data_IF_553812144802
#
_entry.id   IF_553812144802
#
_cell.length_a   1.000
_cell.length_b   1.000
_cell.length_c   1.000
_cell.angle_alpha   90.00
_cell.angle_beta   90.00
_cell.angle_gamma   90.00
#
_symmetry.space_group_name_H-M   'P 1'
#
loop_
_entity.id
_entity.type
_entity.pdbx_description
1 polymer ?
#
# COMPACT_ATOMS: atom_id res chain seq x y z
N UNK A 1 -12.64 22.07 23.42
CA UNK A 1 -12.91 20.87 22.28
C UNK A 1 -11.47 21.21 21.54
N UNK A 2 -11.21 19.69 21.59
CA UNK A 2 -9.40 19.58 20.90
C UNK A 2 -10.72 19.04 19.47
N UNK A 3 -10.25 20.50 18.28
CA UNK A 3 -10.78 20.19 17.12
C UNK A 3 -10.46 18.45 16.62
N UNK A 4 -11.44 17.55 16.22
CA UNK A 4 -11.29 16.76 15.62
C UNK A 4 -10.40 16.63 14.27
N UNK A 5 -9.41 16.03 14.18
CA UNK A 5 -7.71 15.67 13.30
C UNK A 5 -8.80 15.94 11.52
N UNK A 6 -7.88 16.38 11.05
CA UNK A 6 -8.49 16.29 9.54
C UNK A 6 -8.24 14.84 9.08
N UNK A 7 -8.98 13.95 8.60
CA UNK A 7 -9.14 12.78 8.15
C UNK A 7 -7.78 12.87 6.81
N UNK A 8 -7.35 12.07 6.50
CA UNK A 8 -6.37 12.05 5.54
C UNK A 8 -5.68 9.73 5.17
N UNK A 9 -6.59 10.26 3.95
CA UNK A 9 -7.17 8.67 3.69
C UNK A 9 -5.51 8.53 2.64
N UNK A 10 -4.75 7.29 3.01
CA UNK A 10 -3.76 6.84 2.01
C UNK A 10 -3.96 5.42 1.30
N UNK A 11 -4.43 5.90 0.05
CA UNK A 11 -4.53 4.63 -1.05
C UNK A 11 -3.31 4.15 -1.67
N UNK A 12 -2.93 2.80 -1.47
CA UNK A 12 -1.73 2.72 -1.67
C UNK A 12 -1.60 0.87 -1.95
N UNK A 13 -0.42 0.45 -2.82
CA UNK A 13 -0.28 -0.87 -3.26
C UNK A 13 1.07 -1.24 -2.78
N UNK A 14 1.54 -2.68 -2.02
CA UNK A 14 2.78 -3.07 -1.84
C UNK A 14 3.66 -2.91 -3.17
N UNK A 15 3.30 -3.09 -4.32
CA UNK A 15 3.98 -3.04 -5.74
C UNK A 15 4.92 -1.33 -5.94
N UNK A 16 4.19 -0.51 -5.09
CA UNK A 16 4.40 0.79 -5.16
C UNK A 16 5.48 1.41 -4.50
N UNK A 17 6.47 1.91 -5.21
CA UNK A 17 7.56 1.82 -4.07
C UNK A 17 7.61 3.27 -3.64
N UNK A 18 6.66 3.80 -3.97
CA UNK A 18 7.01 5.72 -3.79
C UNK A 18 5.53 5.54 -3.11
N UNK A 19 4.71 4.50 -2.88
CA UNK A 19 3.49 4.42 -2.25
C UNK A 19 3.87 3.91 -0.69
N UNK A 20 5.23 3.24 -0.77
CA UNK A 20 6.33 3.16 0.35
C UNK A 20 6.41 4.41 1.32
N UNK A 21 7.13 5.13 0.37
CA UNK A 21 7.83 6.28 0.70
C UNK A 21 6.26 7.34 1.21
N UNK A 22 5.79 7.73 0.54
CA UNK A 22 4.65 8.75 1.28
C UNK A 22 4.03 7.49 2.58
N UNK A 23 3.36 6.10 2.53
CA UNK A 23 3.10 5.85 3.95
C UNK A 23 4.50 6.37 4.93
N UNK A 24 5.47 5.60 4.73
CA UNK A 24 6.64 6.16 5.97
C UNK A 24 6.61 7.44 6.42
N UNK A 25 6.62 8.30 5.80
CA UNK A 25 6.55 9.84 5.94
C UNK A 25 5.25 10.14 6.67
N UNK A 26 3.97 9.84 6.30
CA UNK A 26 2.60 10.04 6.99
C UNK A 26 2.41 8.63 8.47
N UNK A 27 3.20 8.08 8.20
CA UNK A 27 3.50 7.29 9.61
C UNK A 27 4.46 8.16 10.74
N UNK A 28 5.74 8.68 9.93
CA UNK A 28 6.15 9.98 10.76
C UNK A 28 5.34 11.30 11.18
N UNK A 29 4.43 11.44 10.64
CA UNK A 29 4.11 12.62 10.88
C UNK A 29 2.46 12.50 11.44
N UNK A 30 2.22 11.58 11.67
CA UNK A 30 0.36 11.13 12.54
C UNK A 30 0.90 11.85 13.97
N UNK A 31 1.74 11.94 14.18
CA UNK A 31 1.68 11.98 15.94
C UNK A 31 2.19 13.61 15.85
N UNK A 32 2.52 13.85 14.97
CA UNK A 32 3.02 15.48 15.07
C UNK A 32 1.66 16.45 13.92
N UNK A 33 1.53 16.00 13.64
CA UNK A 33 -0.30 16.82 12.77
C UNK A 33 -1.66 16.02 13.43
N UNK A 34 -2.14 17.22 13.26
CA UNK A 34 -3.58 17.18 13.98
C UNK A 34 -4.39 16.25 13.01
N UNK A 35 -4.37 15.15 12.17
CA UNK A 35 -4.71 14.20 11.60
C UNK A 35 -5.06 12.97 11.83
N UNK A 36 -6.27 12.42 11.13
CA UNK A 36 -6.60 11.20 11.12
C UNK A 36 -6.25 10.07 10.26
N UNK A 37 -5.20 9.41 10.32
CA UNK A 37 -4.49 8.41 8.87
C UNK A 37 -5.38 7.16 9.15
N UNK A 38 -5.88 7.11 7.63
CA UNK A 38 -6.13 5.85 6.85
C UNK A 38 -6.00 5.11 6.33
N UNK A 39 -5.74 4.06 6.42
CA UNK A 39 -4.91 3.30 5.30
C UNK A 39 -6.19 2.81 4.28
N UNK A 40 -5.85 2.61 3.16
CA UNK A 40 -7.07 2.15 2.30
C UNK A 40 -5.97 1.35 1.57
N UNK A 41 -6.16 -0.24 1.41
CA UNK A 41 -5.26 -0.83 0.93
C UNK A 41 -6.33 -0.96 -0.72
N UNK A 42 -5.12 -0.75 -1.89
CA UNK A 42 -6.06 -0.89 -3.11
C UNK A 42 -5.13 -1.34 -4.23
N UNK A 43 -5.46 -1.92 -5.21
CA UNK A 43 -5.04 -2.50 -6.68
C UNK A 43 -4.39 -1.41 -7.30
N UNK A 44 -3.15 -1.21 -7.16
CA UNK A 44 -2.33 -0.41 -8.66
C UNK A 44 -2.79 -0.91 -9.65
N UNK A 45 -2.68 -1.97 -10.63
CA UNK A 45 -2.59 -2.54 -11.57
C UNK A 45 -4.76 -2.26 -11.85
N UNK A 46 -5.43 -2.40 -11.30
CA UNK A 46 -6.68 -2.12 -11.02
C UNK A 46 -6.46 -0.21 -11.16
N UNK A 47 -6.25 0.51 -11.10
CA UNK A 47 -6.08 2.01 -11.14
C UNK A 47 -5.63 2.31 -12.55
N UNK A 48 -4.39 1.43 -13.13
CA UNK A 48 -3.87 1.57 -14.41
C UNK A 48 -4.74 1.90 -15.04
N UNK A 49 -5.16 0.26 -15.25
CA UNK A 49 -5.74 0.08 -16.33
C UNK A 49 -7.79 0.67 -16.29
N UNK A 50 -8.10 0.89 -15.06
CA UNK A 50 -8.93 1.72 -15.02
C UNK A 50 -9.01 3.17 -15.13
N UNK A 51 -7.79 3.74 -15.68
CA UNK A 51 -7.76 5.22 -15.70
C UNK A 51 -7.11 5.12 -17.28
N UNK A 52 -7.32 4.54 -18.40
CA UNK A 52 -6.68 4.90 -20.00
C UNK A 52 -4.86 5.23 -19.57
N UNK A 53 -4.42 5.02 -18.25
CA UNK A 53 -2.80 5.33 -17.71
C UNK A 53 -2.34 4.00 -18.34
N UNK A 54 -0.72 4.44 -18.70
CA UNK A 54 0.02 3.63 -19.03
C UNK A 54 1.19 3.05 -18.24
N UNK A 55 1.03 2.07 -17.83
CA UNK A 55 2.54 1.86 -16.78
C UNK A 55 3.69 2.65 -17.25
N UNK A 56 4.32 3.44 -16.18
CA UNK A 56 5.56 3.97 -16.18
C UNK A 56 6.74 3.01 -16.88
N UNK A 57 6.87 2.19 -16.41
CA UNK A 57 7.97 1.37 -16.74
C UNK A 57 8.13 0.66 -18.42
N UNK A 58 6.80 0.89 -19.19
CA UNK A 58 6.86 0.92 -20.70
C UNK A 58 7.49 1.92 -21.40
N UNK A 59 8.21 2.85 -20.45
CA UNK A 59 9.04 3.97 -21.44
C UNK A 59 10.40 3.75 -20.98
N UNK A 60 11.65 3.87 -21.46
CA UNK A 60 12.98 2.97 -20.92
C UNK A 60 13.14 4.16 -20.21
N UNK A 61 13.12 5.81 -20.81
CA UNK A 61 13.89 6.80 -20.33
C UNK A 61 13.01 6.78 -18.78
N UNK A 62 11.63 6.73 -19.05
CA UNK A 62 11.02 6.80 -17.68
C UNK A 62 11.87 6.01 -16.53
N UNK A 63 11.59 4.33 -16.84
CA UNK A 63 12.14 3.38 -16.00
C UNK A 63 13.87 4.06 -15.62
N UNK A 64 14.51 4.26 -16.42
CA UNK A 64 15.82 4.63 -15.89
C UNK A 64 15.95 5.56 -14.81
N UNK A 65 14.93 6.91 -15.07
CA UNK A 65 14.34 8.02 -14.14
C UNK A 65 14.64 7.21 -12.97
N UNK A 66 13.57 6.88 -13.28
CA UNK A 66 12.50 5.92 -11.67
C UNK A 66 13.76 5.44 -10.79
N UNK A 67 14.36 4.57 -11.31
CA UNK A 67 15.50 3.74 -11.04
C UNK A 67 16.70 4.59 -10.25
N UNK A 68 17.02 5.78 -10.68
CA UNK A 68 17.89 6.57 -10.20
C UNK A 68 17.28 7.35 -9.22
N UNK A 69 15.77 7.99 -9.54
CA UNK A 69 14.91 8.75 -8.31
C UNK A 69 15.08 7.45 -6.80
N UNK A 70 14.32 6.51 -7.14
CA UNK A 70 14.06 5.60 -5.92
C UNK A 70 15.55 5.38 -5.13
N UNK A 71 16.71 5.59 -5.87
CA UNK A 71 17.86 5.55 -5.02
C UNK A 71 17.96 6.55 -3.78
N UNK A 72 17.85 7.79 -4.38
CA UNK A 72 18.22 8.99 -4.16
C UNK A 72 17.37 9.32 -3.11
N UNK A 73 15.48 9.01 -3.54
CA UNK A 73 14.63 8.71 -2.26
C UNK A 73 14.91 8.16 -1.17
N UNK A 74 15.27 6.83 -1.17
CA UNK A 74 15.28 5.75 0.30
C UNK A 74 16.61 6.20 0.92
N UNK A 75 17.56 7.01 0.39
CA UNK A 75 19.00 7.66 1.49
C UNK A 75 18.14 9.01 1.88
N UNK A 76 17.63 9.85 1.05
CA UNK A 76 16.84 11.14 1.55
C UNK A 76 15.48 10.87 2.92
N UNK A 77 14.62 9.91 2.70
CA UNK A 77 13.65 9.36 2.89
C UNK A 77 14.08 8.28 4.64
N UNK A 78 15.05 7.62 4.34
CA UNK A 78 15.63 6.84 4.80
C UNK A 78 14.81 5.85 4.96
N UNK A 79 14.17 4.88 4.25
CA UNK A 79 13.50 3.70 3.66
C UNK A 79 14.07 2.90 3.01
N UNK A 80 15.31 1.79 3.20
CA UNK A 80 15.61 1.09 2.91
C UNK A 80 15.20 0.39 1.45
N UNK A 81 15.70 0.76 0.20
CA UNK A 81 15.11 -0.17 -0.77
C UNK A 81 16.10 0.17 -1.71
N UNK A 82 16.21 -1.63 -2.00
CA UNK A 82 17.06 -2.32 -3.00
C UNK A 82 16.85 -2.45 -4.34
N UNK A 83 17.44 -1.88 -5.52
CA UNK A 83 17.02 -2.61 -6.78
C UNK A 83 17.03 -3.73 -6.89
N UNK A 84 15.63 -4.24 -7.32
CA UNK A 84 15.81 -5.96 -7.57
C UNK A 84 16.48 -6.22 -8.84
N UNK A 85 16.79 -7.32 -9.19
CA UNK A 85 17.76 -8.01 -10.54
C UNK A 85 16.60 -8.21 -11.65
N UNK A 86 15.92 -8.40 -11.01
CA UNK A 86 13.94 -8.35 -12.05
C UNK A 86 12.86 -7.57 -11.58
N UNK A 87 12.21 -6.94 -12.53
CA UNK A 87 10.92 -5.71 -12.18
C UNK A 87 9.84 -6.81 -12.64
N UNK A 88 9.98 -7.59 -13.22
CA UNK A 88 9.00 -8.71 -14.04
C UNK A 88 7.97 -8.93 -13.07
N UNK A 89 8.08 -8.90 -12.00
CA UNK A 89 7.02 -9.75 -10.66
C UNK A 89 5.88 -8.52 -10.27
N UNK A 90 4.74 -8.52 -10.87
CA UNK A 90 4.20 -7.02 -10.18
C UNK A 90 2.61 -7.76 -10.05
N UNK A 91 2.61 -8.85 -9.68
CA UNK A 91 1.25 -9.58 -9.46
C UNK A 91 1.62 -9.21 -7.50
N UNK A 92 0.40 -8.41 -6.71
CA UNK A 92 0.07 -7.93 -5.50
C UNK A 92 -1.10 -8.59 -5.42
N UNK A 93 -2.15 -9.08 -6.14
CA UNK A 93 -3.31 -8.98 -6.03
C UNK A 93 -3.77 -10.37 -4.69
N UNK A 94 -2.57 -11.29 -4.17
CA UNK A 94 -2.75 -11.77 -3.23
C UNK A 94 -2.38 -11.02 -1.82
N UNK A 95 -1.29 -10.50 -1.73
CA UNK A 95 -0.71 -9.26 -0.88
C UNK A 95 -1.90 -8.46 -0.44
N UNK A 96 -2.37 -7.60 -1.57
CA UNK A 96 -3.03 -6.31 -1.00
C UNK A 96 -4.73 -7.33 -0.49
N UNK A 97 -5.31 -8.23 -1.29
CA UNK A 97 -6.02 -9.13 -0.11
C UNK A 97 -5.98 -9.30 1.09
N UNK A 98 -5.12 -9.78 1.31
CA UNK A 98 -4.02 -10.18 2.64
C UNK A 98 -4.43 -8.84 3.53
N UNK A 99 -3.67 -7.60 3.18
CA UNK A 99 -4.07 -6.42 3.74
C UNK A 99 -5.28 -6.03 3.79
N UNK A 100 -5.80 -6.02 3.26
CA UNK A 100 -7.39 -5.61 3.35
C UNK A 100 -8.17 -6.92 4.22
N UNK A 101 -7.83 -7.62 4.05
CA UNK A 101 -8.34 -9.11 5.05
C UNK A 101 -7.97 -8.38 6.83
N UNK A 102 -6.44 -8.10 7.00
CA UNK A 102 -6.36 -7.51 8.13
C UNK A 102 -6.88 -6.28 8.19
N UNK A 103 -6.89 -5.10 7.87
CA UNK A 103 -7.61 -4.19 7.56
C UNK A 103 -8.95 -4.50 8.48
N UNK A 104 -10.00 -5.54 7.81
CA UNK A 104 -11.50 -5.36 8.51
C UNK A 104 -11.49 -6.25 9.07
N UNK A 105 -10.22 -7.08 9.81
CA UNK A 105 -10.28 -7.62 11.12
C UNK A 105 -9.57 -6.83 12.12
N UNK A 106 -8.98 -5.84 11.94
CA UNK A 106 -8.49 -4.86 12.68
C UNK A 106 -9.46 -3.61 13.38
N UNK A 107 -9.64 -4.05 14.81
CA UNK A 107 -10.81 -2.98 15.10
C UNK A 107 -10.25 -1.52 15.73
N UNK A 108 -8.28 -1.57 15.78
CA UNK A 108 -8.08 -0.45 16.58
C UNK A 108 -7.11 0.18 15.66
N UNK A 109 -7.57 1.33 15.25
CA UNK A 109 -5.99 2.25 14.53
C UNK A 109 -5.18 1.90 13.71
N UNK A 110 -5.48 0.86 12.99
CA UNK A 110 -4.95 0.65 11.95
C UNK A 110 -3.02 -0.03 12.35
N UNK A 111 -2.73 0.05 13.39
CA UNK A 111 -1.39 -0.48 13.40
C UNK A 111 -0.82 -1.69 13.17
N UNK A 112 -1.80 -3.13 13.19
CA UNK A 112 -1.41 -4.51 12.33
C UNK A 112 -1.50 -3.86 10.82
N UNK A 113 -2.63 -3.06 10.26
CA UNK A 113 -2.00 -2.97 8.72
C UNK A 113 -1.03 -2.20 8.71
N UNK A 114 -0.73 -1.57 9.80
CA UNK A 114 0.73 -0.43 9.43
C UNK A 114 1.72 -1.58 8.74
N UNK A 115 2.05 -2.66 10.21
CA UNK A 115 3.10 -3.69 9.81
C UNK A 115 2.77 -4.61 9.39
N UNK A 116 2.26 -4.97 8.71
CA UNK A 116 2.20 -6.34 7.99
C UNK A 116 2.02 -5.14 6.29
N UNK A 117 1.63 -4.47 6.37
CA UNK A 117 1.89 -3.43 4.65
C UNK A 117 3.48 -2.88 4.89
N UNK A 118 4.16 -2.66 5.99
CA UNK A 118 6.09 -2.38 6.21
C UNK A 118 6.37 -3.58 5.60
N UNK A 119 6.19 -4.92 6.39
CA UNK A 119 7.01 -6.60 6.44
C UNK A 119 6.98 -6.71 4.99
N UNK A 120 5.62 -6.73 4.11
CA UNK A 120 5.09 -6.99 2.70
C UNK A 120 6.34 -5.83 1.80
N UNK A 121 6.42 -4.58 2.08
CA UNK A 121 6.83 -4.07 1.41
C UNK A 121 8.63 -3.97 1.43
N UNK A 122 9.18 -4.49 2.98
CA UNK A 122 10.89 -4.88 2.79
C UNK A 122 10.72 -6.28 2.40
N UNK A 123 10.16 -7.29 2.45
CA UNK A 123 9.92 -8.64 1.76
C UNK A 123 10.21 -8.15 0.34
N UNK A 124 9.24 -7.10 -0.33
CA UNK A 124 9.49 -6.92 -1.72
C UNK A 124 10.56 -5.98 -2.26
N UNK A 125 11.03 -4.94 -1.91
CA UNK A 125 11.97 -4.08 -2.12
C UNK A 125 13.21 -3.74 -1.46
N UNK A 126 13.10 -4.27 -0.13
CA UNK A 126 14.42 -4.63 0.52
C UNK A 126 15.10 -5.74 0.15
N UNK A 127 14.35 -7.07 0.53
CA UNK A 127 14.98 -8.59 0.25
C UNK A 127 14.94 -9.56 -0.73
N UNK A 128 14.01 -8.44 -1.61
CA UNK A 128 13.38 -9.41 -3.10
C UNK A 128 13.16 -11.03 -3.05
N UNK A 129 12.03 -10.50 -1.86
CA UNK A 129 11.55 -12.33 -1.36
C UNK A 129 10.16 -11.96 -2.43
N UNK A 130 9.18 -12.99 -2.65
CA UNK A 130 7.89 -13.01 -2.87
C UNK A 130 6.91 -12.92 -1.93
N UNK A 131 5.61 -12.01 -2.78
CA UNK A 131 5.00 -11.29 -1.32
C UNK A 131 3.21 -12.82 -2.43
N UNK A 132 3.51 -13.36 -3.24
CA UNK A 132 2.37 -13.79 -4.08
C UNK A 132 1.82 -15.11 -3.42
N UNK A 133 2.60 -16.06 -2.80
CA UNK A 133 2.01 -17.21 -1.77
C UNK A 133 1.68 -17.29 -0.49
N UNK A 134 1.11 -18.18 -0.43
CA UNK A 134 0.37 -18.21 1.45
C UNK A 134 1.47 -18.01 2.69
N UNK A 135 2.78 -18.95 1.87
CA UNK A 135 4.34 -19.26 3.12
C UNK A 135 4.61 -17.54 3.16
N UNK A 136 4.96 -16.62 2.07
CA UNK A 136 5.34 -15.45 2.21
C UNK A 136 4.60 -14.70 2.89
N UNK A 137 3.23 -14.99 2.40
CA UNK A 137 2.51 -13.52 3.13
C UNK A 137 2.04 -14.26 4.53
N UNK A 138 2.34 -15.89 5.78
CA UNK A 138 2.51 -16.34 6.79
C UNK A 138 3.46 -15.43 7.63
N UNK A 139 4.76 -15.79 6.53
CA UNK A 139 6.30 -15.39 7.33
C UNK A 139 6.06 -14.06 7.28
N UNK A 140 5.39 -12.69 6.65
CA UNK A 140 5.53 -11.25 6.43
C UNK A 140 4.22 -10.48 7.98
N UNK A 141 3.14 -11.57 8.14
CA UNK A 141 2.07 -11.64 8.87
C UNK A 141 2.76 -11.83 10.43
N UNK A 142 3.85 -13.33 10.61
CA UNK A 142 4.06 -13.42 12.11
C UNK A 142 5.50 -12.31 12.23
N UNK A 143 6.26 -11.66 11.43
CA UNK A 143 7.43 -10.57 11.24
C UNK A 143 6.36 -8.76 11.98
N UNK A 144 4.99 -9.31 11.42
CA UNK A 144 4.10 -7.85 11.85
C UNK A 144 3.81 -8.04 13.33
N UNK A 145 3.90 -9.18 13.52
CA UNK A 145 3.55 -9.77 15.09
C UNK A 145 1.78 -10.34 15.11
N UNK A 146 1.50 -10.55 14.25
CA UNK A 146 0.50 -11.66 14.03
C UNK A 146 0.47 -13.40 14.83
N UNK A 147 -0.30 -13.52 15.54
CA UNK A 147 -0.14 -15.00 15.97
C UNK A 147 -0.37 -15.86 14.80
N UNK A 148 0.33 -17.26 14.96
CA UNK A 148 -0.17 -18.29 14.34
C UNK A 148 -2.05 -18.39 14.01
N UNK A 149 -2.30 -18.83 14.82
CA UNK A 149 -3.86 -19.11 14.59
C UNK A 149 -4.42 -17.61 13.83
N UNK A 150 -4.13 -15.96 13.62
CA UNK A 150 -4.93 -15.44 13.51
C UNK A 150 -4.37 -15.31 12.03
N UNK A 151 -2.97 -15.43 11.30
CA UNK A 151 -2.37 -15.34 10.26
C UNK A 151 -2.95 -16.85 9.47
N UNK A 152 -3.44 -17.98 9.67
CA UNK A 152 -4.25 -18.59 9.05
C UNK A 152 -5.62 -18.07 8.81
N UNK A 153 -6.25 -17.26 9.70
CA UNK A 153 -7.83 -17.16 9.76
C UNK A 153 -8.18 -16.12 8.70
N UNK A 154 -6.36 -14.92 8.45
CA UNK A 154 -6.51 -14.27 7.34
C UNK A 154 -6.06 -14.53 6.41
N UNK A 155 -5.78 -15.83 5.92
CA UNK A 155 -5.69 -16.38 4.67
C UNK A 155 -6.55 -16.90 4.23
N UNK A 156 -7.09 -17.80 5.56
CA UNK A 156 -8.67 -17.91 4.49
C UNK A 156 -9.51 -16.59 4.56
N UNK A 157 -9.82 -15.68 5.03
CA UNK A 157 -10.83 -14.27 4.87
C UNK A 157 -10.04 -13.67 3.51
N UNK A 158 -8.75 -14.17 3.64
CA UNK A 158 -8.28 -13.14 2.02
C UNK A 158 -8.73 -13.86 0.22
N UNK A 159 -9.59 -14.92 0.88
CA UNK A 159 -9.81 -15.45 -0.25
C UNK A 159 -11.38 -15.72 -0.55
N UNK A 160 -12.04 -14.85 0.62
CA UNK A 160 -13.35 -14.49 0.75
C UNK A 160 -14.13 -13.79 -0.62
N UNK A 161 -15.12 -13.92 -0.87
CA UNK A 161 -15.56 -12.88 -1.62
C UNK A 161 -16.05 -11.31 -0.94
N UNK A 162 -16.12 -11.33 0.12
CA UNK A 162 -16.28 -10.03 0.90
C UNK A 162 -15.20 -9.20 0.71
N UNK A 163 -14.16 -10.12 1.27
CA UNK A 163 -12.95 -9.19 1.19
C UNK A 163 -12.17 -8.88 -0.79
N UNK A 164 -12.51 -9.92 -1.42
CA UNK A 164 -12.40 -9.76 -2.70
C UNK A 164 -12.93 -8.38 -3.44
N UNK A 165 -14.35 -7.98 -3.24
CA UNK A 165 -15.45 -7.05 -3.12
C UNK A 165 -14.78 -5.52 -2.87
N UNK A 166 -14.30 -6.10 -1.36
CA UNK A 166 -13.75 -4.64 -0.62
C UNK A 166 -12.98 -4.32 -1.37
N UNK A 167 -11.57 -5.00 -1.79
CA UNK A 167 -10.80 -4.84 -2.25
C UNK A 167 -10.61 -4.20 -3.64
N UNK A 168 -11.96 -4.36 -4.53
CA UNK A 168 -12.13 -3.91 -5.80
C UNK A 168 -13.11 -2.45 -5.46
N UNK A 169 -13.49 -2.40 -4.45
CA UNK A 169 -14.72 -1.20 -4.33
C UNK A 169 -13.16 -0.02 -3.71
N UNK A 170 -12.79 -0.30 -2.29
CA UNK A 170 -11.66 0.63 -2.55
C UNK A 170 -10.70 1.18 -4.23
N UNK A 171 -10.75 0.25 -4.86
CA UNK A 171 -9.62 0.88 -5.61
C UNK A 171 -10.58 1.33 -6.87
N UNK A 172 -11.81 1.14 -6.67
CA UNK A 172 -12.98 2.22 -7.71
C UNK A 172 -12.94 3.32 -6.99
N UNK A 173 -13.26 3.37 -5.21
CA UNK A 173 -12.94 4.80 -4.52
C UNK A 173 -11.75 5.91 -4.88
N UNK A 174 -10.68 5.21 -5.20
CA UNK A 174 -8.93 5.55 -5.86
C UNK A 174 -9.27 6.14 -6.99
N UNK A 175 -10.35 5.33 -8.07
CA UNK A 175 -10.45 6.11 -9.33
C UNK A 175 -10.86 6.79 -9.11
N UNK A 176 -11.96 7.35 -8.51
CA UNK A 176 -13.24 8.41 -8.34
C UNK A 176 -12.36 9.45 -7.63
N UNK A 177 -11.77 9.54 -7.02
CA UNK A 177 -10.59 10.96 -5.89
C UNK A 177 -9.71 10.89 -7.76
N UNK A 178 -8.76 9.61 -8.13
CA UNK A 178 -7.88 10.27 -8.88
C UNK A 178 -8.65 11.48 -10.30
N UNK A 179 -10.01 10.83 -10.48
CA UNK A 179 -10.60 11.98 -11.25
C UNK A 179 -11.01 13.63 -11.27
N UNK A 180 -11.05 13.35 -9.77
CA UNK A 180 -11.19 14.77 -9.23
C UNK A 180 -9.98 15.22 -8.85
N UNK A 181 -8.68 14.82 -8.53
CA UNK A 181 -7.72 15.64 -7.90
C UNK A 181 -6.21 15.25 -9.59
N UNK A 182 -6.29 14.55 -9.94
CA UNK A 182 -4.93 14.42 -11.40
C UNK A 182 -4.02 13.65 -11.53
N UNK A 183 -3.68 13.06 -10.47
CA UNK A 183 -2.76 12.29 -9.96
C UNK A 183 -2.59 11.16 -9.32
N UNK A 184 -1.35 10.28 -9.72
CA UNK A 184 -1.55 8.56 -9.04
C UNK A 184 -1.56 8.01 -7.97
N UNK A 185 -1.49 7.11 -7.55
CA UNK A 185 -1.96 6.27 -6.32
C UNK A 185 -1.93 6.88 -5.25
N UNK A 186 -0.53 7.99 -4.69
CA UNK A 186 -1.06 8.58 -3.67
C UNK A 186 -1.57 9.89 -3.44
N UNK A 187 -2.83 9.44 -3.21
CA UNK A 187 -4.09 10.18 -3.06
C UNK A 187 -4.46 10.82 -1.62
N UNK A 188 -4.50 12.25 -1.32
CA UNK A 188 -5.06 12.60 -0.54
C UNK A 188 -6.43 13.25 -0.42
N UNK A 189 -7.42 13.03 -0.03
CA UNK A 189 -8.90 13.68 -0.55
C UNK A 189 -8.68 14.91 -0.31
N UNK A 190 -9.29 15.77 -1.70
CA UNK A 190 -9.81 17.31 -1.22
C UNK A 190 -11.19 16.92 -0.33
N UNK A 191 -11.22 17.76 0.58
CA UNK A 191 -12.21 18.27 1.56
C UNK A 191 -13.36 19.15 0.81
N UNK A 192 -14.29 19.06 0.73
CA UNK A 192 -15.18 20.32 0.37
C UNK A 192 -14.95 21.65 1.28
N UNK A 193 -14.57 22.88 0.53
CA UNK A 193 -14.56 23.91 1.31
C UNK A 193 -16.21 24.33 1.88
N UNK A 194 -15.67 24.47 3.34
CA UNK A 194 -16.83 25.27 4.09
C UNK A 194 -17.44 26.27 3.07
#
# INVERSE_FOLDING_TARGET
MFSSGKVVELFYDVVSPYSWLAFEVLCRYRNVWNIDLKFKPAYLTGVIYGSDNQPAGMNPSKLTYIVSDLTLLSEYFGVPMFRPSDLSDKDTLNAMRFVTAVAEKEKEGGVLVERVSRELWKRKWRTHQDITQPASLTEAGLKAGLSDNVVEEILTLSKSQPIRDKLKSVTQEALKHKERSGWGLTLTSPQPQC
#
